data_IF_915904984448
#
_entry.id   IF_915904984448
#
_cell.length_a   1.000
_cell.length_b   1.000
_cell.length_c   1.000
_cell.angle_alpha   90.00
_cell.angle_beta   90.00
_cell.angle_gamma   90.00
#
_symmetry.space_group_name_H-M   'P 1'
#
loop_
_entity.id
_entity.type
_entity.pdbx_description
1 polymer ?
#
# COMPACT_ATOMS: atom_id res chain seq x y z
N UNK A 1 62.55 16.64 30.79
CA UNK A 1 62.24 17.61 29.37
C UNK A 1 62.09 16.07 28.82
N UNK A 2 60.68 16.01 28.01
CA UNK A 2 60.28 15.66 26.58
C UNK A 2 58.99 16.22 26.50
N UNK A 3 58.41 16.82 25.44
CA UNK A 3 57.48 17.21 25.15
C UNK A 3 56.79 16.23 24.01
N UNK A 4 55.58 15.94 23.72
CA UNK A 4 54.88 15.59 22.58
C UNK A 4 53.86 15.86 22.76
N UNK A 5 52.66 16.46 22.65
CA UNK A 5 51.72 17.07 21.60
C UNK A 5 50.97 16.08 20.65
N UNK A 6 49.84 15.75 21.03
CA UNK A 6 48.93 15.79 19.79
C UNK A 6 48.33 14.05 19.41
N UNK A 7 47.15 14.34 19.75
CA UNK A 7 46.21 13.28 18.60
C UNK A 7 44.74 13.91 18.97
N UNK A 8 43.78 14.44 18.49
CA UNK A 8 42.43 14.33 18.05
C UNK A 8 41.95 13.35 17.89
N UNK A 9 40.86 12.75 18.25
CA UNK A 9 39.93 11.34 17.72
C UNK A 9 38.84 12.09 18.19
N UNK A 10 37.72 12.43 17.12
CA UNK A 10 36.68 11.65 16.20
C UNK A 10 35.12 12.01 17.16
N UNK A 11 34.74 13.38 17.78
CA UNK A 11 33.25 12.75 17.94
C UNK A 11 32.59 12.17 16.16
N UNK A 12 31.73 11.31 16.85
CA UNK A 12 30.91 10.24 15.84
C UNK A 12 29.65 10.83 15.52
N UNK A 13 29.20 12.16 14.77
CA UNK A 13 28.22 12.39 14.25
C UNK A 13 27.64 11.56 14.18
N UNK A 14 26.70 10.45 14.53
CA UNK A 14 25.75 9.28 14.64
C UNK A 14 24.31 10.39 13.55
N UNK A 15 24.23 10.46 12.41
CA UNK A 15 23.58 11.03 11.94
C UNK A 15 22.29 10.08 11.81
N UNK A 16 21.83 10.25 12.83
CA UNK A 16 20.31 9.41 12.55
C UNK A 16 19.67 10.13 11.15
N UNK A 17 19.74 9.17 10.52
CA UNK A 17 18.58 9.46 9.01
C UNK A 17 16.85 9.60 9.54
N UNK A 18 16.42 10.52 9.96
CA UNK A 18 15.24 10.68 10.31
C UNK A 18 14.48 10.28 8.77
N UNK A 19 14.23 8.72 8.82
CA UNK A 19 13.19 8.27 7.65
C UNK A 19 12.14 9.52 7.98
N UNK A 20 12.15 10.19 6.80
CA UNK A 20 10.58 10.80 6.75
C UNK A 20 9.50 9.70 6.36
N UNK A 21 8.95 9.28 6.94
CA UNK A 21 7.57 8.79 6.98
C UNK A 21 7.00 8.44 5.23
N UNK A 22 6.86 8.03 4.79
CA UNK A 22 5.96 8.28 3.83
C UNK A 22 5.03 8.26 3.14
N UNK A 23 4.69 9.49 3.31
CA UNK A 23 2.74 10.29 3.84
C UNK A 23 2.59 9.98 2.26
N UNK A 24 1.47 9.41 1.99
CA UNK A 24 1.09 9.07 0.75
C UNK A 24 -0.44 10.05 1.12
N UNK A 25 -0.76 10.84 -0.08
CA UNK A 25 -2.17 11.79 -0.48
C UNK A 25 -3.29 11.26 -1.12
N UNK A 26 -4.14 11.28 -0.36
CA UNK A 26 -5.34 10.76 -1.59
C UNK A 26 -5.16 11.58 -2.35
N UNK A 27 -6.00 10.86 -3.60
CA UNK A 27 -5.58 11.32 -5.13
C UNK A 27 -7.28 11.55 -5.58
N UNK A 28 -8.24 11.27 -4.61
CA UNK A 28 -10.08 11.31 -5.21
C UNK A 28 -9.59 13.50 -5.05
N UNK A 29 -10.26 13.63 -5.78
CA UNK A 29 -10.60 15.45 -5.89
C UNK A 29 -11.68 15.55 -5.64
N UNK A 30 -12.62 14.24 -5.59
CA UNK A 30 -14.32 14.46 -5.14
C UNK A 30 -14.89 13.43 -4.75
N UNK A 31 -16.14 13.49 -3.95
CA UNK A 31 -16.44 12.19 -3.56
C UNK A 31 -17.07 11.39 -4.06
N UNK A 32 -16.61 9.85 -4.29
CA UNK A 32 -17.35 8.94 -4.90
C UNK A 32 -18.42 8.76 -4.47
N UNK A 33 -19.32 8.29 -5.25
CA UNK A 33 -20.80 7.70 -5.22
C UNK A 33 -21.10 6.30 -5.59
N UNK A 34 -20.41 6.01 -6.56
CA UNK A 34 -20.56 4.26 -6.72
C UNK A 34 -19.83 3.41 -6.48
N UNK A 35 -20.27 2.67 -5.54
CA UNK A 35 -20.06 1.13 -5.44
C UNK A 35 -18.71 0.60 -6.15
N UNK A 36 -17.25 -0.12 -5.62
CA UNK A 36 -16.78 -0.81 -6.71
C UNK A 36 -17.69 -2.56 -6.58
N UNK A 37 -17.61 -2.77 -7.78
CA UNK A 37 -18.15 -4.36 -7.87
C UNK A 37 -17.09 -5.62 -7.97
N UNK A 38 -16.13 -5.12 -8.16
CA UNK A 38 -15.15 -6.24 -8.39
C UNK A 38 -14.89 -6.71 -7.29
N UNK A 39 -15.06 -8.19 -6.89
CA UNK A 39 -15.54 -8.63 -5.34
C UNK A 39 -14.17 -8.52 -4.75
N UNK A 40 -12.77 -9.01 -5.62
CA UNK A 40 -11.15 -9.36 -5.61
C UNK A 40 -10.67 -7.81 -4.68
N UNK A 41 -11.60 -6.93 -5.24
CA UNK A 41 -11.03 -5.40 -4.25
C UNK A 41 -11.82 -5.01 -2.79
N UNK A 42 -13.36 -5.15 -3.28
CA UNK A 42 -14.23 -5.08 -2.10
C UNK A 42 -15.33 -5.80 -2.04
N UNK A 43 -15.43 -6.67 -0.68
CA UNK A 43 -16.95 -7.42 -0.44
C UNK A 43 -17.67 -6.46 1.17
N UNK A 44 -18.93 -6.13 1.02
CA UNK A 44 -19.67 -5.30 1.69
C UNK A 44 -19.27 -6.61 3.40
N UNK A 45 -18.49 -5.85 4.48
CA UNK A 45 -18.43 -6.96 5.63
C UNK A 45 -19.31 -6.31 6.49
N UNK A 46 -20.50 -5.54 6.73
CA UNK A 46 -21.49 -4.77 7.62
C UNK A 46 -20.88 -4.12 8.33
N UNK A 47 -21.53 -3.02 9.21
CA UNK A 47 -21.27 -2.15 9.83
C UNK A 47 -20.37 -1.62 10.45
N UNK A 48 -19.29 -0.64 10.69
CA UNK A 48 -17.87 -0.39 11.23
C UNK A 48 -17.14 -1.16 11.13
N UNK A 49 -17.37 -1.84 9.74
CA UNK A 49 -15.86 -2.63 8.53
C UNK A 49 -15.68 -2.14 7.41
N UNK A 50 -14.21 -1.58 7.22
CA UNK A 50 -14.27 -1.05 6.33
C UNK A 50 -13.03 -1.94 5.38
N UNK A 51 -12.13 -1.92 4.06
CA UNK A 51 -11.76 -2.52 3.43
C UNK A 51 -10.20 -1.89 3.21
N UNK A 52 -8.65 -1.91 2.92
CA UNK A 52 -8.03 -1.75 2.16
C UNK A 52 -7.79 -2.79 1.09
N UNK A 53 -7.38 -2.12 -0.01
CA UNK A 53 -7.41 -3.09 -1.20
C UNK A 53 -5.84 -2.59 -2.03
N UNK A 54 -5.50 -3.09 -2.83
CA UNK A 54 -4.52 -2.95 -4.08
C UNK A 54 -4.88 -3.55 -5.52
N UNK A 55 -4.75 -2.69 -6.12
CA UNK A 55 -5.09 -3.04 -7.43
C UNK A 55 -3.94 -3.10 -8.03
N UNK A 56 -3.22 -3.74 -8.68
CA UNK A 56 -2.17 -4.40 -9.49
C UNK A 56 -2.53 -4.33 -11.11
N UNK A 57 -2.34 -3.85 -12.30
CA UNK A 57 -2.32 -3.98 -13.76
C UNK A 57 -1.10 -4.26 -14.54
N UNK A 58 -0.91 -4.94 -15.39
CA UNK A 58 -0.21 -4.84 -16.43
C UNK A 58 -0.84 -5.36 -17.95
N UNK A 59 -0.26 -4.52 -18.50
CA UNK A 59 -0.95 -4.35 -19.66
C UNK A 59 0.19 -5.26 -20.97
N UNK A 60 -0.11 -6.20 -21.40
CA UNK A 60 1.54 -6.57 -22.81
C UNK A 60 0.95 -6.03 -24.06
N UNK A 61 1.94 -5.26 -24.44
CA UNK A 61 1.46 -4.51 -25.31
C UNK A 61 2.39 -5.49 -26.94
N UNK A 62 1.80 -6.53 -27.51
CA UNK A 62 3.23 -6.82 -28.74
C UNK A 62 3.90 -5.84 -29.37
N UNK A 63 5.02 -6.10 -28.64
CA UNK A 63 6.22 -5.70 -29.24
C UNK A 63 7.02 -6.29 -30.01
N UNK A 64 7.05 -6.02 -31.65
CA UNK A 64 7.53 -7.09 -32.87
C UNK A 64 9.64 -6.27 -32.85
N UNK A 65 9.97 -6.39 -31.69
CA UNK A 65 11.05 -6.24 -31.08
C UNK A 65 12.06 -7.09 -30.42
N UNK A 66 12.69 -8.21 -31.62
CA UNK A 66 13.05 -10.11 -30.64
C UNK A 66 14.18 -9.53 -29.49
N UNK A 67 14.85 -8.20 -29.31
CA UNK A 67 15.80 -7.81 -28.67
C UNK A 67 15.11 -7.06 -27.43
N UNK A 68 13.90 -6.89 -26.86
CA UNK A 68 13.15 -6.21 -25.78
C UNK A 68 11.81 -6.97 -25.21
N UNK A 69 12.28 -8.07 -24.37
CA UNK A 69 11.18 -9.18 -24.51
C UNK A 69 9.99 -8.47 -23.43
N UNK A 70 10.33 -7.50 -22.57
CA UNK A 70 10.10 -6.64 -21.66
C UNK A 70 9.27 -4.99 -22.42
N UNK A 71 9.91 -4.82 -23.15
CA UNK A 71 9.21 -3.51 -24.52
C UNK A 71 7.78 -3.16 -24.32
N UNK A 72 6.83 -3.87 -24.05
CA UNK A 72 5.43 -3.74 -24.19
C UNK A 72 4.69 -3.87 -22.97
N UNK A 73 5.22 -3.95 -21.63
CA UNK A 73 4.76 -4.03 -20.54
C UNK A 73 4.43 -2.47 -19.63
N UNK A 74 3.24 -2.69 -19.47
CA UNK A 74 2.86 -1.20 -18.98
C UNK A 74 2.41 -1.78 -17.16
N UNK A 75 2.75 -1.36 -16.17
CA UNK A 75 2.43 -1.35 -14.98
C UNK A 75 1.35 -0.88 -14.21
N UNK A 76 0.26 -1.02 -13.72
CA UNK A 76 -0.21 0.46 -12.60
C UNK A 76 0.04 -0.59 -10.82
N UNK A 77 -0.20 0.44 -10.12
CA UNK A 77 -0.81 -0.03 -9.09
C UNK A 77 -1.18 1.21 -8.38
N UNK A 78 -2.38 0.96 -7.18
CA UNK A 78 -3.03 1.44 -6.64
C UNK A 78 -3.64 0.93 -5.09
N UNK A 79 -3.43 2.13 -3.83
CA UNK A 79 -3.86 1.66 -2.99
C UNK A 79 -5.13 2.42 -2.34
N UNK A 80 -6.43 1.87 -1.79
CA UNK A 80 -7.65 2.17 -1.93
C UNK A 80 -8.32 1.94 -0.72
N UNK A 81 -9.25 2.92 -0.30
CA UNK A 81 -9.73 2.38 1.10
C UNK A 81 -11.24 2.43 0.87
N UNK A 82 -12.16 1.68 0.55
CA UNK A 82 -13.34 1.36 0.56
C UNK A 82 -14.19 1.59 1.80
N UNK A 83 -15.65 1.84 1.99
CA UNK A 83 -16.23 1.67 3.33
C UNK A 83 -16.63 0.74 3.28
N UNK A 84 -18.06 -0.21 4.05
CA UNK A 84 -18.86 -1.23 4.15
C UNK A 84 -19.58 -1.00 3.10
N UNK A 85 -19.76 -0.33 2.58
CA UNK A 85 -20.59 -0.25 1.11
C UNK A 85 -19.72 -0.64 0.01
N UNK A 86 -18.37 -0.27 0.09
CA UNK A 86 -17.76 -0.56 -1.20
C UNK A 86 -17.74 0.87 -1.85
N UNK A 87 -17.83 1.70 -1.46
CA UNK A 87 -17.63 3.14 -2.05
C UNK A 87 -15.80 3.65 -1.27
N UNK A 88 -15.42 3.93 -3.20
CA UNK A 88 -13.95 4.43 -2.79
C UNK A 88 -13.73 5.96 -1.59
N UNK A 89 -13.50 5.52 -0.39
CA UNK A 89 -12.88 6.87 0.29
C UNK A 89 -11.78 7.87 -0.11
N UNK A 90 -10.63 7.16 -0.32
CA UNK A 90 -9.67 6.94 -0.78
C UNK A 90 -8.64 5.82 -1.53
N UNK A 91 -7.71 7.23 -2.67
CA UNK A 91 -7.30 5.93 -3.78
C UNK A 91 -5.89 6.39 -3.32
N UNK A 92 -4.74 6.07 -3.17
CA UNK A 92 -3.07 6.69 -3.02
C UNK A 92 -2.02 5.88 -4.06
N UNK A 93 -1.38 5.94 -4.43
CA UNK A 93 -0.20 5.98 -5.10
C UNK A 93 1.22 6.38 -4.49
N UNK A 94 2.32 5.89 -5.12
CA UNK A 94 3.88 6.28 -4.47
C UNK A 94 3.65 7.59 -6.33
N UNK A 95 3.42 8.70 -5.67
CA UNK A 95 3.70 10.18 -6.76
C UNK A 95 4.76 10.36 -6.84
N UNK A 96 5.53 10.70 -8.11
CA UNK A 96 6.95 11.32 -8.15
C UNK A 96 7.99 10.17 -7.77
N UNK A 97 8.74 10.67 -6.75
CA UNK A 97 9.78 9.56 -6.45
C UNK A 97 9.15 8.86 -5.19
N UNK A 98 9.08 8.01 -5.10
CA UNK A 98 8.67 6.49 -4.40
C UNK A 98 9.82 6.91 -3.19
N UNK A 99 9.75 6.85 -2.54
CA UNK A 99 10.19 6.81 -0.73
C UNK A 99 10.48 5.45 -0.45
N UNK A 100 9.28 4.54 -0.69
CA UNK A 100 9.14 3.08 -0.40
C UNK A 100 8.76 2.76 1.10
N UNK A 101 8.18 1.59 1.53
CA UNK A 101 7.56 1.62 2.58
C UNK A 101 8.55 1.73 3.99
N UNK A 102 7.85 2.09 4.74
CA UNK A 102 6.92 2.01 5.18
C UNK A 102 5.62 3.18 4.80
N UNK A 103 4.83 3.43 3.83
CA UNK A 103 3.73 4.53 3.67
C UNK A 103 2.75 4.90 4.54
N UNK A 104 2.21 5.92 4.77
CA UNK A 104 1.41 6.49 6.01
C UNK A 104 0.60 7.09 5.21
N UNK A 105 -0.72 6.53 5.70
CA UNK A 105 -2.30 7.14 5.15
C UNK A 105 -3.15 7.91 6.19
N UNK A 106 -2.74 9.10 6.14
CA UNK A 106 -3.96 9.95 7.66
C UNK A 106 -4.97 10.55 6.65
N UNK A 107 -6.18 10.45 7.39
CA UNK A 107 -7.33 10.74 6.30
C UNK A 107 -8.01 11.35 7.66
N UNK A 108 -9.09 12.42 7.43
CA UNK A 108 -9.72 12.73 8.39
C UNK A 108 -11.11 11.68 8.80
N UNK A 109 -11.29 11.15 7.77
CA UNK A 109 -12.66 9.88 7.91
C UNK A 109 -11.94 8.59 8.50
N UNK A 110 -10.47 8.59 8.79
CA UNK A 110 -9.85 7.50 9.14
C UNK A 110 -9.70 8.02 10.92
N UNK A 111 -10.22 7.15 12.32
CA UNK A 111 -9.80 7.86 13.33
C UNK A 111 -8.01 7.15 13.62
N UNK A 112 -7.80 6.62 13.29
CA UNK A 112 -6.45 5.90 12.99
C UNK A 112 -5.52 6.05 12.08
N UNK A 113 -4.27 6.42 12.26
CA UNK A 113 -3.34 6.44 10.82
C UNK A 113 -3.04 5.03 10.56
N UNK A 114 -3.43 4.61 9.02
CA UNK A 114 -3.00 3.28 7.95
C UNK A 114 -1.65 3.56 7.60
N UNK A 115 -0.98 2.25 8.12
CA UNK A 115 0.71 2.24 7.86
C UNK A 115 0.80 1.07 7.19
N UNK A 116 1.42 0.79 5.41
CA UNK A 116 1.41 0.10 4.88
C UNK A 116 3.19 -0.08 5.41
N UNK A 117 3.33 -1.37 5.76
CA UNK A 117 4.77 -1.98 6.36
C UNK A 117 5.22 -2.83 5.80
N UNK A 118 4.96 -3.21 4.46
CA UNK A 118 5.58 -4.23 3.54
C UNK A 118 4.60 -4.29 2.36
N UNK A 119 5.03 -4.63 0.97
CA UNK A 119 4.00 -4.82 0.15
C UNK A 119 5.00 -5.04 -1.47
N UNK A 120 4.77 -5.62 -2.39
CA UNK A 120 4.57 -6.80 -3.44
C UNK A 120 3.44 -6.65 -4.13
N UNK A 121 3.84 -5.70 -5.38
CA UNK A 121 3.00 -5.11 -6.57
C UNK A 121 3.39 -6.04 -7.50
N UNK A 122 4.01 -7.11 -7.58
CA UNK A 122 4.29 -8.32 -8.65
C UNK A 122 3.07 -9.02 -9.05
N UNK A 123 2.67 -9.18 -10.19
CA UNK A 123 1.25 -9.75 -11.07
C UNK A 123 1.66 -10.96 -10.72
N UNK A 124 0.39 -11.61 -9.78
CA UNK A 124 0.32 -12.87 -8.98
C UNK A 124 1.17 -13.17 -7.60
N UNK A 125 1.76 -12.40 -7.39
CA UNK A 125 2.08 -12.62 -6.26
C UNK A 125 2.32 -11.38 -5.18
N UNK A 126 1.30 -10.38 -5.74
CA UNK A 126 0.30 -9.50 -4.91
C UNK A 126 0.59 -9.66 -3.47
N UNK A 127 1.25 -9.06 -2.42
CA UNK A 127 1.04 -9.45 -0.96
C UNK A 127 1.10 -7.46 -0.30
N UNK A 128 0.08 -7.40 0.66
CA UNK A 128 0.58 -6.44 1.54
C UNK A 128 0.75 -6.98 2.97
N UNK A 129 1.20 -5.92 3.81
CA UNK A 129 0.71 -5.67 5.27
C UNK A 129 0.64 -4.33 5.64
N UNK A 130 -0.23 -4.14 6.53
CA UNK A 130 -0.65 -3.09 7.25
C UNK A 130 -1.19 -2.95 8.49
N UNK A 131 -0.59 -1.86 9.36
CA UNK A 131 -1.14 -1.63 10.43
C UNK A 131 -2.09 -0.55 10.78
N UNK A 132 -3.13 -0.69 11.22
CA UNK A 132 -4.21 0.30 11.65
C UNK A 132 -4.80 -0.30 13.21
N UNK A 133 -4.75 0.77 13.93
CA UNK A 133 -4.68 1.02 15.10
C UNK A 133 -4.26 0.24 15.86
N UNK A 134 -4.71 -0.98 16.50
CA UNK A 134 -4.23 -1.73 17.14
C UNK A 134 -4.17 -3.40 16.61
N UNK A 135 -4.29 -3.51 15.44
CA UNK A 135 -4.08 -4.38 14.27
C UNK A 135 -2.98 -4.63 13.49
N UNK A 136 -2.79 -5.50 13.08
CA UNK A 136 -1.91 -5.82 12.11
C UNK A 136 -2.46 -6.77 10.90
N UNK A 137 -2.01 -6.45 9.91
CA UNK A 137 -3.74 -7.37 8.90
C UNK A 137 -2.42 -7.46 7.20
N UNK A 138 -2.36 -9.18 7.00
CA UNK A 138 -1.36 -9.09 5.93
C UNK A 138 -2.36 -10.43 5.22
N UNK A 139 -1.83 -10.36 3.40
CA UNK A 139 -2.29 -11.42 2.93
C UNK A 139 -1.82 -12.33 3.23
N UNK A 140 -2.98 -13.52 3.31
CA UNK A 140 -3.02 -15.09 3.88
C UNK A 140 -2.98 -15.17 5.15
N UNK A 141 -3.39 -13.95 6.03
CA UNK A 141 -3.70 -13.71 7.51
C UNK A 141 -4.48 -12.91 7.75
N UNK A 142 -5.91 -12.66 8.29
CA UNK A 142 -6.87 -12.23 9.06
C UNK A 142 -8.21 -12.29 7.72
N UNK A 143 -8.24 -13.26 7.39
CA UNK A 143 -9.15 -13.18 6.29
C UNK A 143 -8.61 -12.13 5.00
N UNK A 144 -7.89 -11.49 4.68
CA UNK A 144 -6.99 -10.48 3.64
C UNK A 144 -6.85 -11.85 2.36
N UNK A 145 -7.06 -11.32 1.65
CA UNK A 145 -6.85 -12.29 -0.04
C UNK A 145 -6.24 -11.51 -1.25
N UNK A 146 -5.75 -12.10 -2.09
CA UNK A 146 -5.55 -11.90 -3.66
C UNK A 146 -6.17 -12.58 -4.22
N UNK A 147 -6.74 -11.86 -5.63
CA UNK A 147 -7.46 -12.66 -6.79
C UNK A 147 -7.43 -12.06 -7.75
N UNK A 148 -7.37 -13.24 -8.74
CA UNK A 148 -7.03 -12.65 -10.24
C UNK A 148 -7.86 -11.81 -10.59
N UNK A 149 -7.83 -10.66 -11.67
CA UNK A 149 -8.78 -9.86 -11.98
C UNK A 149 -8.50 -9.69 -13.71
N UNK A 150 -7.59 -10.66 -13.91
CA UNK A 150 -6.93 -10.63 -15.62
C UNK A 150 -7.93 -10.97 -16.59
N UNK A 151 -7.91 -10.00 -17.54
CA UNK A 151 -8.87 -10.22 -18.61
C UNK A 151 -8.05 -9.94 -20.26
N UNK A 152 -8.62 -10.89 -21.58
CA UNK A 152 -7.49 -10.71 -22.58
C UNK A 152 -5.87 -11.11 -22.15
N UNK A 153 -5.52 -9.35 -22.80
CA UNK A 153 -3.82 -9.26 -22.47
C UNK A 153 -3.45 -7.95 -21.15
N UNK A 154 -4.81 -8.49 -20.51
CA UNK A 154 -4.45 -7.46 -19.05
C UNK A 154 -4.10 -8.14 -18.45
N UNK A 155 -3.02 -8.21 -17.29
CA UNK A 155 -2.62 -8.94 -15.93
C UNK A 155 -3.38 -7.81 -15.30
N UNK A 156 -4.29 -8.47 -14.16
CA UNK A 156 -4.53 -7.18 -13.04
C UNK A 156 -4.98 -8.50 -11.88
N UNK A 157 -4.85 -8.04 -10.86
CA UNK A 157 -4.46 -8.41 -9.59
C UNK A 157 -5.19 -7.74 -8.50
N UNK A 158 -6.71 -7.92 -7.60
CA UNK A 158 -7.67 -7.67 -7.17
C UNK A 158 -6.70 -7.97 -5.57
N UNK A 159 -5.58 -7.29 -4.44
CA UNK A 159 -5.59 -7.66 -3.24
C UNK A 159 -7.07 -6.98 -1.96
N UNK A 160 -7.00 -7.43 -0.98
CA UNK A 160 -7.90 -7.08 -0.39
C UNK A 160 -7.72 -7.60 1.11
N UNK A 161 -8.26 -6.83 2.84
CA UNK A 161 -8.07 -6.88 3.38
C UNK A 161 -9.48 -6.10 4.16
N UNK A 162 -10.06 -6.83 5.42
CA UNK A 162 -11.18 -5.93 5.56
C UNK A 162 -10.56 -5.44 7.52
N UNK A 163 -10.78 -4.26 7.87
CA UNK A 163 -10.45 -4.26 9.23
C UNK A 163 -11.28 -3.00 9.84
N UNK A 164 -11.57 -3.34 11.03
CA UNK A 164 -12.72 -3.02 11.71
C UNK A 164 -11.99 -1.13 12.08
N UNK A 165 -13.21 -0.28 11.72
CA UNK A 165 -13.03 1.39 11.16
C UNK A 165 -11.91 1.73 12.89
N UNK A 166 -12.94 1.18 13.48
CA UNK A 166 -12.64 1.64 15.34
C UNK A 166 -11.61 0.90 16.16
N UNK A 167 -11.15 -0.11 15.88
CA UNK A 167 -9.94 -0.82 15.61
C UNK A 167 -10.39 -2.37 15.77
N UNK A 168 -9.23 -3.41 16.54
CA UNK A 168 -9.68 -4.43 16.98
C UNK A 168 -10.29 -4.42 18.45
N UNK A 169 -11.31 -5.31 18.52
CA UNK A 169 -11.85 -5.43 20.12
C UNK A 169 -10.67 -5.69 21.05
N UNK A 170 -10.62 -5.15 21.88
CA UNK A 170 -9.63 -5.07 23.02
C UNK A 170 -10.58 -6.60 23.59
N UNK A 171 -9.36 -7.88 23.60
CA UNK A 171 -9.71 -8.91 24.47
C UNK A 171 -9.89 -8.46 25.85
N UNK A 172 -10.72 -9.06 26.56
CA UNK A 172 -10.82 -9.09 27.86
C UNK A 172 -10.81 -10.20 28.31
#
# INVERSE_FOLDING_TARGET
MHRHIFSLTTLVAILGHVSADCQLSNTLTEAETSPETRTELCIPQGEGSWTFAMDISEVDVPTFNGGAPWGGLAGHNAYIIYDNACIPRGVYGPSGNDCGTPYVIEENFLPYVLTVKDIDTDLGGGYFKFAYANGLYSIGNNGCTCGDLSSGLEGEQGCKCAFPLQGEPTKV
#
